data_IF_006824223124
#
_entry.id   IF_006824223124
#
_cell.length_a   1.000
_cell.length_b   1.000
_cell.length_c   1.000
_cell.angle_alpha   90.00
_cell.angle_beta   90.00
_cell.angle_gamma   90.00
#
_symmetry.space_group_name_H-M   'P 1'
#
loop_
_entity.id
_entity.type
_entity.pdbx_description
1 polymer ?
#
# COMPACT_ATOMS: atom_id res chain seq x y z
N UNK A 1 -15.11 -36.31 -3.81
CA UNK A 1 -14.32 -35.42 -3.02
C UNK A 1 -12.69 -35.41 -4.11
N UNK A 2 -12.14 -34.25 -4.04
CA UNK A 2 -12.41 -33.02 -3.34
C UNK A 2 -12.72 -31.74 -5.02
N UNK A 3 -13.15 -30.35 -4.11
CA UNK A 3 -14.02 -29.42 -4.94
C UNK A 3 -12.47 -28.79 -4.93
N UNK A 4 -13.29 -27.39 -6.02
CA UNK A 4 -12.26 -26.49 -6.32
C UNK A 4 -10.68 -25.92 -6.74
N UNK A 5 -10.95 -25.77 -8.07
CA UNK A 5 -10.78 -24.25 -8.41
C UNK A 5 -9.75 -23.26 -7.66
N UNK A 6 -8.91 -23.16 -8.63
CA UNK A 6 -8.28 -21.72 -7.93
C UNK A 6 -7.68 -21.78 -9.76
N UNK A 7 -8.78 -20.33 -9.90
CA UNK A 7 -8.96 -19.67 -11.34
C UNK A 7 -7.85 -18.79 -11.20
N UNK A 8 -6.98 -18.84 -12.15
CA UNK A 8 -6.02 -17.88 -12.68
C UNK A 8 -6.29 -16.51 -13.20
N UNK A 9 -7.07 -15.60 -12.43
CA UNK A 9 -7.86 -14.49 -12.80
C UNK A 9 -7.11 -13.83 -13.64
N UNK A 10 -7.22 -14.12 -15.08
CA UNK A 10 -7.46 -12.77 -16.11
C UNK A 10 -7.10 -11.63 -16.04
N UNK A 11 -6.51 -10.75 -16.04
CA UNK A 11 -6.56 -9.38 -15.97
C UNK A 11 -7.00 -9.04 -17.82
N UNK A 12 -8.18 -8.84 -17.52
CA UNK A 12 -8.85 -8.48 -18.93
C UNK A 12 -9.27 -7.46 -19.04
N UNK A 13 -8.59 -6.55 -20.59
CA UNK A 13 -9.14 -5.49 -20.95
C UNK A 13 -11.18 -5.10 -20.86
N UNK A 14 -11.72 -4.07 -20.12
CA UNK A 14 -12.73 -3.63 -20.73
C UNK A 14 -13.61 -2.68 -19.65
N UNK A 15 -13.98 -1.95 -19.45
CA UNK A 15 -14.70 -0.92 -19.20
C UNK A 15 -15.95 -0.84 -18.08
N UNK A 16 -15.57 0.11 -17.50
CA UNK A 16 -17.16 0.46 -16.54
C UNK A 16 -17.04 1.33 -15.83
N UNK A 17 -17.38 2.39 -16.27
CA UNK A 17 -17.81 3.60 -15.32
C UNK A 17 -18.69 3.33 -14.52
N UNK A 18 -18.22 3.38 -12.92
CA UNK A 18 -18.96 3.81 -12.14
C UNK A 18 -18.33 3.92 -10.91
N UNK A 19 -18.08 5.52 -10.51
CA UNK A 19 -17.59 6.01 -9.47
C UNK A 19 -16.38 5.83 -8.77
N UNK A 20 -15.63 4.60 -8.72
CA UNK A 20 -14.58 4.07 -8.08
C UNK A 20 -12.97 4.42 -8.87
N UNK A 21 -12.76 5.69 -9.37
CA UNK A 21 -11.26 5.54 -9.57
C UNK A 21 -10.44 5.45 -8.33
N UNK A 22 -9.66 4.24 -8.65
CA UNK A 22 -8.60 3.83 -7.64
C UNK A 22 -7.44 5.54 -7.32
N UNK A 23 -7.08 5.54 -6.38
CA UNK A 23 -6.34 6.51 -6.16
C UNK A 23 -5.37 6.60 -7.22
N UNK A 24 -4.77 8.23 -7.53
CA UNK A 24 -4.05 8.27 -8.35
C UNK A 24 -3.01 9.22 -7.70
N UNK A 25 -1.80 9.22 -8.32
CA UNK A 25 -0.75 10.35 -8.13
C UNK A 25 -1.35 11.74 -8.10
N UNK A 26 -1.30 12.67 -7.00
CA UNK A 26 -1.82 13.89 -6.79
C UNK A 26 -2.97 13.65 -5.32
N UNK A 27 -3.19 12.18 -5.42
CA UNK A 27 -4.70 12.07 -4.39
C UNK A 27 -4.26 11.73 -3.27
N UNK A 28 -4.48 12.13 -1.92
CA UNK A 28 -4.20 12.27 -0.75
C UNK A 28 -5.35 10.86 -0.27
N UNK A 29 -4.25 9.81 0.15
CA UNK A 29 -5.20 8.26 0.63
C UNK A 29 -4.72 8.47 2.31
N UNK A 30 -6.31 8.21 3.31
CA UNK A 30 -6.25 8.28 4.34
C UNK A 30 -5.93 6.46 4.39
N UNK A 31 -4.35 6.18 5.12
CA UNK A 31 -4.65 4.49 5.64
C UNK A 31 -4.21 4.68 7.34
N UNK A 32 -4.40 3.58 7.31
CA UNK A 32 -3.59 2.58 8.72
C UNK A 32 -2.84 2.18 8.21
N UNK A 33 -1.83 1.95 8.44
CA UNK A 33 -0.36 1.17 8.30
C UNK A 33 0.61 0.29 9.07
N UNK A 34 0.63 -0.71 9.02
CA UNK A 34 1.62 -1.55 9.75
C UNK A 34 2.64 -2.46 9.09
N UNK A 35 3.82 -1.84 9.71
CA UNK A 35 5.13 -2.45 9.21
C UNK A 35 5.89 -3.30 10.00
N UNK A 36 6.26 -4.86 9.01
CA UNK A 36 6.71 -5.78 9.83
C UNK A 36 8.29 -5.91 9.15
N UNK A 37 9.03 -6.33 9.69
CA UNK A 37 10.74 -6.83 9.19
C UNK A 37 10.41 -8.38 10.07
N UNK A 38 10.79 -9.34 8.73
CA UNK A 38 11.01 -10.54 9.26
C UNK A 38 9.56 -11.82 10.09
N UNK A 39 8.33 -10.79 9.82
CA UNK A 39 7.18 -11.14 10.70
C UNK A 39 7.11 -10.24 12.04
N UNK A 40 7.87 -9.98 12.48
CA UNK A 40 8.16 -8.47 13.70
C UNK A 40 7.68 -7.36 13.31
N UNK A 41 6.79 -6.81 14.11
CA UNK A 41 6.15 -5.65 14.01
C UNK A 41 7.40 -4.21 14.60
N UNK A 42 7.69 -3.36 13.86
CA UNK A 42 8.86 -2.46 13.64
C UNK A 42 8.05 -1.14 14.82
N UNK A 43 8.83 -0.55 16.02
CA UNK A 43 8.30 0.61 16.37
C UNK A 43 8.72 1.69 15.52
N UNK A 44 7.94 2.71 15.07
CA UNK A 44 7.71 3.95 14.46
C UNK A 44 7.02 3.70 13.04
N UNK A 45 6.73 1.98 12.49
CA UNK A 45 6.29 1.58 11.53
C UNK A 45 4.87 1.82 11.59
N UNK A 46 4.14 2.18 12.79
CA UNK A 46 2.72 1.81 12.24
C UNK A 46 1.72 3.12 12.66
N UNK A 47 1.05 3.28 12.05
CA UNK A 47 -0.23 4.84 12.23
C UNK A 47 -1.34 3.80 11.47
N UNK A 48 -2.34 5.25 12.26
CA UNK A 48 -3.42 5.09 11.83
C UNK A 48 -4.04 6.15 11.32
N UNK A 49 -4.79 6.36 10.45
CA UNK A 49 -6.04 7.90 10.37
C UNK A 49 -4.85 8.34 8.89
N UNK A 50 -3.21 8.08 8.98
CA UNK A 50 -2.37 8.96 8.33
C UNK A 50 -3.11 9.50 6.50
N UNK A 51 -3.07 10.89 6.86
CA UNK A 51 -3.00 11.01 5.05
C UNK A 51 -1.60 11.12 4.62
N UNK A 52 -1.59 10.55 2.82
CA UNK A 52 -0.50 10.47 2.08
C UNK A 52 -0.98 11.12 0.92
N UNK A 53 0.09 11.85 0.96
CA UNK A 53 -0.28 12.70 -0.52
C UNK A 53 0.47 11.48 -1.74
N UNK A 54 -0.11 10.68 -2.70
CA UNK A 54 0.80 9.69 -3.51
C UNK A 54 1.88 10.66 -4.89
N UNK A 55 2.74 10.40 -4.80
CA UNK A 55 3.77 11.25 -5.72
C UNK A 55 4.29 12.58 -4.44
N UNK A 56 4.26 12.70 -3.69
CA UNK A 56 4.84 13.95 -2.95
C UNK A 56 5.76 13.48 -2.28
N UNK A 57 6.53 11.88 -2.69
CA UNK A 57 7.91 11.49 -2.15
C UNK A 57 8.16 11.87 -0.50
N UNK A 58 7.21 11.93 -0.04
CA UNK A 58 7.46 12.00 1.79
C UNK A 58 7.67 10.25 2.32
N UNK A 59 7.33 10.02 1.40
CA UNK A 59 7.64 8.48 1.75
C UNK A 59 8.65 7.90 1.18
N UNK A 60 9.30 6.44 2.08
CA UNK A 60 10.38 5.29 1.39
C UNK A 60 9.76 5.65 -0.38
N UNK A 61 10.71 5.22 -1.32
CA UNK A 61 10.52 5.11 -2.27
C UNK A 61 9.94 3.45 -2.58
N UNK A 62 8.67 3.91 -3.48
CA UNK A 62 8.32 2.29 -3.34
C UNK A 62 7.12 1.80 -3.34
N UNK A 63 6.84 2.89 -2.03
CA UNK A 63 5.42 2.73 -0.85
C UNK A 63 4.35 3.30 -1.76
N UNK A 64 4.81 4.42 -1.81
CA UNK A 64 3.86 5.36 -2.59
C UNK A 64 2.93 5.21 -4.02
N UNK A 65 4.04 4.31 -5.28
CA UNK A 65 3.56 3.87 -6.11
C UNK A 65 3.07 2.41 -6.25
N UNK A 66 2.66 1.73 -5.09
CA UNK A 66 1.88 0.42 -4.47
C UNK A 66 0.47 0.40 -4.14
N UNK A 67 0.51 2.50 -3.90
CA UNK A 67 -0.83 2.64 -2.78
C UNK A 67 -1.82 3.05 -4.48
N UNK A 68 -0.81 3.81 -5.69
CA UNK A 68 -1.80 3.71 -6.60
C UNK A 68 -2.40 2.54 -7.19
N UNK A 69 -4.22 3.36 -7.72
CA UNK A 69 -5.19 2.66 -8.14
C UNK A 69 -5.71 1.78 -6.51
N UNK A 70 -5.37 2.00 -5.30
CA UNK A 70 -5.93 1.92 -4.18
C UNK A 70 -7.85 2.36 -4.53
N UNK A 71 -8.63 1.30 -3.67
CA UNK A 71 -9.80 1.34 -3.50
C UNK A 71 -10.34 1.85 -2.44
N UNK A 72 -11.34 2.87 -2.28
CA UNK A 72 -11.63 2.79 -0.20
C UNK A 72 -11.86 1.40 0.54
N UNK A 73 -11.37 1.28 1.82
CA UNK A 73 -11.70 -0.38 2.23
C UNK A 73 -10.86 -0.98 1.83
N UNK A 74 -9.89 -0.99 0.96
CA UNK A 74 -8.95 -2.21 0.51
C UNK A 74 -7.83 -2.10 1.62
N UNK A 75 -7.37 -3.45 1.92
CA UNK A 75 -6.26 -3.76 2.23
C UNK A 75 -4.86 -4.85 1.17
N UNK A 76 -4.00 -4.06 1.38
CA UNK A 76 -2.90 -4.36 0.31
C UNK A 76 -1.17 -4.60 1.13
N UNK A 77 -0.42 -5.22 1.43
CA UNK A 77 0.89 -5.95 1.42
C UNK A 77 1.50 -4.99 1.09
N UNK A 78 2.24 -4.17 1.33
CA UNK A 78 3.20 -3.50 0.66
C UNK A 78 4.78 -3.88 0.57
N UNK A 79 5.46 -3.99 0.10
CA UNK A 79 7.22 -4.49 0.04
C UNK A 79 7.95 -3.55 -0.08
N UNK A 80 8.92 -3.28 0.64
CA UNK A 80 9.91 -2.00 0.20
C UNK A 80 11.30 -2.51 0.54
N UNK A 81 12.10 -1.90 0.29
CA UNK A 81 13.35 -2.22 0.61
C UNK A 81 13.89 -0.78 1.43
N UNK A 82 14.21 -0.62 2.41
CA UNK A 82 14.80 0.86 3.22
C UNK A 82 16.38 0.80 2.55
N UNK A 83 16.32 2.79 1.84
CA UNK A 83 17.66 2.49 1.78
C UNK A 83 18.69 2.32 2.93
N UNK A 84 20.13 1.92 2.34
CA UNK A 84 20.77 2.43 3.51
C UNK A 84 21.55 2.92 4.61
N UNK A 85 20.97 4.05 3.94
CA UNK A 85 21.59 5.27 4.85
C UNK A 85 20.19 6.09 5.92
N UNK A 86 19.23 5.19 6.06
CA UNK A 86 18.12 5.09 6.69
C UNK A 86 18.59 4.40 8.56
N UNK A 87 17.79 4.66 9.17
CA UNK A 87 18.03 4.44 10.85
C UNK A 87 18.57 2.72 10.91
N UNK A 88 20.06 2.67 11.32
CA UNK A 88 20.79 1.57 11.48
C UNK A 88 19.80 0.16 11.55
N UNK A 89 18.66 0.32 12.55
CA UNK A 89 17.87 -1.08 12.64
C UNK A 89 17.15 -1.65 11.53
N UNK A 90 16.90 -0.40 10.47
CA UNK A 90 15.76 -0.71 9.24
C UNK A 90 17.06 -0.45 7.70
N UNK A 91 18.10 -0.31 7.92
CA UNK A 91 19.03 0.08 6.53
C UNK A 91 19.27 -1.05 5.75
N UNK A 92 18.69 -1.08 4.39
CA UNK A 92 18.73 -1.92 3.95
C UNK A 92 18.12 -2.78 4.09
N UNK A 93 17.03 -2.86 4.88
CA UNK A 93 16.26 -3.87 5.04
C UNK A 93 15.12 -4.01 4.63
N UNK A 94 14.50 -5.10 4.11
CA UNK A 94 13.23 -5.76 3.42
C UNK A 94 12.13 -6.00 4.41
N UNK A 95 11.15 -4.85 4.44
CA UNK A 95 10.22 -5.00 5.23
C UNK A 95 8.99 -4.72 4.48
N UNK A 96 7.32 -5.77 5.48
CA UNK A 96 6.43 -5.67 4.93
C UNK A 96 5.45 -4.75 5.03
N UNK A 97 4.79 -3.54 5.03
CA UNK A 97 3.87 -3.14 5.16
C UNK A 97 2.34 -3.54 5.09
N UNK A 98 1.28 -3.51 6.36
CA UNK A 98 -0.02 -4.01 5.96
C UNK A 98 -0.58 -2.64 5.91
N UNK A 99 -1.02 -2.25 4.74
CA UNK A 99 -1.81 -1.21 4.56
C UNK A 99 -3.54 -1.01 4.06
N UNK A 100 -4.36 -0.54 5.30
CA UNK A 100 -5.75 -0.58 4.70
C UNK A 100 -5.67 0.85 4.67
N UNK A 101 -6.53 1.26 3.19
CA UNK A 101 -6.91 2.62 2.97
C UNK A 101 -8.44 2.49 3.52
N UNK A 102 -8.56 3.62 4.10
CA UNK A 102 -9.48 4.17 5.09
C UNK A 102 -10.62 5.27 4.23
N UNK A 103 -9.75 6.27 3.52
CA UNK A 103 -10.32 6.82 2.52
C UNK A 103 -9.36 7.47 1.64
N UNK A 104 -10.41 8.46 0.33
CA UNK A 104 -9.59 8.75 -0.38
C UNK A 104 -9.74 10.19 -0.79
N UNK A 105 -9.16 10.93 -0.78
CA UNK A 105 -9.66 13.06 -0.99
C UNK A 105 -8.94 12.94 -2.28
N UNK A 106 -9.46 12.72 -3.50
CA UNK A 106 -9.42 13.37 -5.04
C UNK A 106 -8.65 15.16 -4.94
N UNK A 107 -7.79 15.08 -5.28
CA UNK A 107 -7.24 16.53 -5.51
C UNK A 107 -6.96 16.99 -7.06
#
# INVERSE_FOLDING_TARGET
>A
MKKLMIALGLCGVLGACDSNAGAQNGDTVVINFAGYLDGVQFPGGTAEGFPLKLGSGQFVPGFEEQLVGAVKGEERDVNITFPTEYVPELAGKDVVFKVTVVDIIEE
#
